data_IF_376273468038
#
_entry.id   IF_376273468038
#
_cell.length_a   1.000
_cell.length_b   1.000
_cell.length_c   1.000
_cell.angle_alpha   90.00
_cell.angle_beta   90.00
_cell.angle_gamma   90.00
#
_symmetry.space_group_name_H-M   'P 1'
#
loop_
_entity.id
_entity.type
_entity.pdbx_description
1 polymer ?
#
# COMPACT_ATOMS: atom_id res chain seq x y z
N UNK A 1 -13.45 -7.80 21.43
CA UNK A 1 -12.16 -6.86 21.90
C UNK A 1 -11.04 -7.17 21.81
N UNK A 2 -10.11 -6.59 20.35
CA UNK A 2 -8.90 -7.46 20.23
C UNK A 2 -8.13 -6.37 20.93
N UNK A 3 -7.07 -6.68 22.29
CA UNK A 3 -5.87 -5.97 22.75
C UNK A 3 -4.70 -5.77 22.07
N UNK A 4 -4.18 -6.71 20.83
CA UNK A 4 -3.34 -6.74 20.41
C UNK A 4 -3.12 -6.00 18.62
N UNK A 5 -4.16 -5.26 18.41
CA UNK A 5 -3.90 -4.04 17.14
C UNK A 5 -3.03 -3.47 17.92
N UNK A 6 -1.63 -3.31 18.69
CA UNK A 6 -1.24 -2.24 18.57
C UNK A 6 -0.21 -1.92 18.67
N UNK A 7 0.06 -0.91 17.67
CA UNK A 7 1.52 -0.09 17.08
C UNK A 7 2.78 -0.25 16.37
N UNK A 8 2.67 -1.66 15.55
CA UNK A 8 3.65 -2.06 14.37
C UNK A 8 3.45 -1.45 13.44
N UNK A 9 2.38 -0.61 12.77
CA UNK A 9 2.79 -0.30 11.35
C UNK A 9 1.74 1.54 11.05
N UNK A 10 2.27 2.45 11.97
CA UNK A 10 1.81 4.07 12.06
C UNK A 10 2.24 4.48 10.90
N UNK A 11 0.95 4.43 10.03
CA UNK A 11 0.53 5.35 8.94
C UNK A 11 0.04 6.82 9.51
N UNK A 12 1.02 7.33 8.62
CA UNK A 12 0.68 8.83 8.91
C UNK A 12 -1.05 9.46 8.34
N UNK A 13 -1.94 9.45 8.93
CA UNK A 13 -3.28 9.47 8.63
C UNK A 13 -3.66 10.53 7.57
N UNK A 14 -2.89 11.31 7.06
CA UNK A 14 -2.95 12.59 6.38
C UNK A 14 -2.66 11.92 5.32
N UNK A 15 -2.36 10.67 4.66
CA UNK A 15 -1.60 10.29 3.57
C UNK A 15 -2.46 9.37 2.95
N UNK A 16 -2.94 8.42 3.92
CA UNK A 16 -3.78 7.18 3.30
C UNK A 16 -4.60 6.65 4.39
N UNK A 17 -6.10 7.01 4.21
CA UNK A 17 -7.26 6.86 4.90
C UNK A 17 -7.83 5.63 4.37
N UNK A 18 -8.13 4.78 5.40
CA UNK A 18 -8.06 3.30 5.69
C UNK A 18 -7.14 2.35 5.38
N UNK A 19 -5.55 2.89 6.00
CA UNK A 19 -4.08 1.97 5.83
C UNK A 19 -3.83 1.10 7.03
N UNK A 20 -5.00 0.86 7.63
CA UNK A 20 -4.98 -0.21 8.77
C UNK A 20 -5.70 -1.45 7.70
N UNK A 21 -6.21 -1.85 6.43
CA UNK A 21 -6.31 -2.62 6.21
C UNK A 21 -5.21 -3.41 5.35
N UNK A 22 -4.40 -2.11 5.18
CA UNK A 22 -2.73 -2.44 4.32
C UNK A 22 -1.84 -3.11 5.52
N UNK A 23 -1.91 -2.60 7.06
CA UNK A 23 -1.27 -3.44 7.53
C UNK A 23 -2.08 -5.15 8.00
N UNK A 24 -2.67 -5.55 7.33
CA UNK A 24 -3.49 -6.78 7.49
C UNK A 24 -2.84 -7.28 6.56
N UNK A 25 -2.12 -6.78 5.37
CA UNK A 25 -1.57 -7.69 3.90
C UNK A 25 -0.26 -7.97 4.42
N UNK A 26 0.71 -7.44 5.67
CA UNK A 26 2.16 -7.66 5.72
C UNK A 26 1.75 -8.89 7.26
N UNK A 27 0.55 -8.69 7.78
CA UNK A 27 0.56 -9.61 8.80
C UNK A 27 -0.10 -10.96 8.27
N UNK A 28 -0.28 -11.32 7.11
CA UNK A 28 -0.57 -12.27 6.26
C UNK A 28 -1.74 -12.50 6.58
N UNK A 29 -2.95 -11.41 6.54
CA UNK A 29 -4.48 -11.98 6.52
C UNK A 29 -4.44 -12.16 5.22
N UNK A 30 -5.80 -12.76 4.73
CA UNK A 30 -6.56 -12.63 3.84
C UNK A 30 -7.13 -11.05 3.19
N UNK A 31 -6.00 -10.78 2.17
CA UNK A 31 -5.88 -9.26 1.47
C UNK A 31 -6.62 -9.35 0.69
N UNK A 32 -8.25 -10.11 0.75
CA UNK A 32 -9.20 -10.00 -0.32
C UNK A 32 -10.11 -8.98 -0.88
N UNK A 33 -9.86 -8.13 0.04
CA UNK A 33 -10.50 -6.77 0.34
C UNK A 33 -10.49 -4.96 0.67
N UNK A 34 -8.99 -5.21 0.53
CA UNK A 34 -8.36 -3.51 0.77
C UNK A 34 -8.28 -2.17 -0.27
N UNK A 35 -9.11 -1.83 0.03
CA UNK A 35 -8.99 -0.64 -0.61
C UNK A 35 -8.87 0.98 -0.01
N UNK A 36 -7.34 0.89 0.31
CA UNK A 36 -7.24 2.30 1.26
C UNK A 36 -7.53 3.54 -0.07
N UNK A 37 -7.48 4.29 0.71
CA UNK A 37 -7.77 6.31 -0.23
C UNK A 37 -6.35 6.40 -0.08
N UNK A 38 -6.30 7.48 -1.35
CA UNK A 38 -5.42 8.35 -1.36
C UNK A 38 -5.24 9.56 -0.68
N UNK A 39 -5.26 9.92 0.32
CA UNK A 39 -5.63 11.42 0.79
C UNK A 39 -5.10 12.84 0.54
N UNK A 40 -3.93 12.85 0.36
CA UNK A 40 -2.82 13.29 -0.08
C UNK A 40 -1.53 12.67 -0.63
N UNK A 41 -2.02 12.57 -1.75
CA UNK A 41 -0.96 12.48 -2.70
C UNK A 41 0.07 13.28 -3.00
N UNK A 42 1.31 13.21 -2.81
CA UNK A 42 2.50 14.19 -3.48
C UNK A 42 3.42 13.61 -4.19
N UNK A 43 3.42 12.59 -4.98
CA UNK A 43 3.74 12.19 -6.45
C UNK A 43 3.41 12.09 -7.51
N UNK A 44 3.37 12.75 -8.82
CA UNK A 44 2.97 12.82 -10.14
C UNK A 44 4.02 11.34 -10.76
N UNK A 45 3.78 9.76 -10.88
CA UNK A 45 4.49 8.64 -10.96
C UNK A 45 4.00 8.71 -12.81
N UNK A 46 3.02 8.81 -13.26
CA UNK A 46 2.41 8.46 -14.31
C UNK A 46 2.80 9.63 -15.28
N UNK A 47 3.33 10.94 -14.76
CA UNK A 47 3.41 12.04 -15.66
C UNK A 47 2.17 12.47 -16.03
N UNK A 48 1.06 12.40 -16.16
CA UNK A 48 0.26 13.15 -16.62
C UNK A 48 -0.75 14.59 -15.51
N UNK A 49 0.20 14.89 -14.69
CA UNK A 49 0.11 15.93 -13.87
C UNK A 49 -1.54 16.29 -12.88
N UNK A 50 -1.45 14.83 -12.61
CA UNK A 50 -2.28 14.55 -11.19
C UNK A 50 -1.24 13.79 -10.28
N UNK A 51 -1.61 13.91 -9.01
CA UNK A 51 -0.81 13.61 -8.39
C UNK A 51 -1.26 11.86 -7.17
N UNK A 52 -0.03 11.20 -8.07
CA UNK A 52 -0.98 9.47 -7.93
C UNK A 52 -0.27 9.01 -6.52
N UNK A 53 0.74 8.97 -6.03
CA UNK A 53 1.21 8.64 -4.88
C UNK A 53 1.73 9.11 -3.67
N UNK A 54 1.21 8.82 -2.35
CA UNK A 54 2.35 9.03 -1.18
C UNK A 54 3.01 8.03 -0.95
N UNK A 55 4.19 9.06 -0.19
CA UNK A 55 5.23 8.04 0.65
C UNK A 55 5.09 8.26 2.10
N UNK A 56 5.34 6.72 2.69
CA UNK A 56 4.84 6.07 4.22
C UNK A 56 6.34 6.51 5.00
N UNK A 57 6.32 6.33 5.76
CA UNK A 57 7.72 5.84 6.99
C UNK A 57 6.86 5.14 8.02
N UNK A 58 7.22 3.77 8.00
CA UNK A 58 6.74 2.67 8.86
C UNK A 58 7.82 2.05 9.63
N UNK A 59 7.82 2.84 11.10
CA UNK A 59 9.22 2.20 11.51
C UNK A 59 10.47 2.49 10.76
N UNK A 60 11.18 1.94 10.53
CA UNK A 60 12.45 2.44 9.44
C UNK A 60 12.33 2.21 8.05
N UNK A 61 10.89 1.45 8.03
CA UNK A 61 10.75 1.29 6.44
C UNK A 61 10.13 2.67 5.66
N UNK A 62 10.67 2.56 4.52
CA UNK A 62 10.06 3.62 3.58
C UNK A 62 8.48 2.50 2.49
N UNK A 63 7.41 3.08 2.76
CA UNK A 63 6.31 2.74 1.69
C UNK A 63 5.73 3.16 0.92
N UNK A 64 6.02 3.55 -0.51
CA UNK A 64 5.12 4.17 -1.40
C UNK A 64 3.80 2.91 -2.40
N UNK A 65 2.47 4.07 -1.65
CA UNK A 65 1.29 3.72 -2.26
C UNK A 65 0.75 4.24 -2.91
N UNK A 66 0.72 4.02 -4.44
CA UNK A 66 0.67 4.57 -5.53
C UNK A 66 -1.07 3.57 -6.20
N UNK A 67 -2.05 5.14 -6.40
CA UNK A 67 -2.90 5.12 -7.31
C UNK A 67 -2.40 4.92 -8.86
N UNK A 68 -2.93 3.74 -9.13
CA UNK A 68 -2.42 3.24 -11.22
C UNK A 68 -3.15 3.34 -12.07
N UNK A 69 -4.59 3.40 -11.94
CA UNK A 69 -5.92 3.93 -12.66
C UNK A 69 -6.62 4.99 -12.60
N UNK A 70 -6.42 5.90 -11.37
CA UNK A 70 -6.81 7.28 -11.29
C UNK A 70 -7.92 7.06 -10.57
N UNK A 71 -8.86 6.23 -10.03
CA UNK A 71 -9.99 6.03 -9.03
C UNK A 71 -9.60 6.28 -7.60
N UNK A 72 -9.03 7.33 -7.13
CA UNK A 72 -8.57 7.38 -6.02
C UNK A 72 -7.85 6.21 -4.98
N UNK A 73 -7.80 5.52 -4.91
CA UNK A 73 -7.70 4.18 -4.30
C UNK A 73 -6.24 3.90 -4.45
N UNK A 74 -5.46 3.03 -3.55
CA UNK A 74 -4.09 2.62 -3.72
C UNK A 74 -4.00 0.93 -4.65
N UNK A 75 -3.56 1.16 -5.68
CA UNK A 75 -3.50 -0.40 -6.56
C UNK A 75 -1.99 -0.79 -6.29
N UNK A 76 -1.25 -0.16 -6.16
CA UNK A 76 0.12 -0.96 -5.25
C UNK A 76 0.77 -0.02 -4.72
N UNK A 77 1.64 -1.20 -4.08
CA UNK A 77 2.66 -0.88 -2.50
C UNK A 77 4.05 -1.03 -3.42
N UNK A 78 4.88 -0.20 -2.77
CA UNK A 78 6.55 -0.64 -3.10
C UNK A 78 7.23 -0.41 -1.21
N UNK A 79 7.14 -1.48 -0.84
CA UNK A 79 7.93 -1.20 0.49
C UNK A 79 9.60 -1.59 0.52
N UNK A 80 10.34 -0.54 1.05
CA UNK A 80 11.76 -0.77 0.91
C UNK A 80 12.17 -0.43 2.38
N UNK A 81 12.51 -1.98 2.84
CA UNK A 81 13.26 -2.17 4.39
C UNK A 81 14.33 -1.22 4.67
N UNK A 82 14.95 -1.87 5.74
CA UNK A 82 16.45 -0.99 6.60
C UNK A 82 17.04 -2.00 6.41
N UNK A 83 17.38 -3.35 5.66
CA UNK A 83 18.21 -4.19 5.20
C UNK A 83 18.20 -4.20 3.60
N UNK A 84 17.35 -2.76 3.13
CA UNK A 84 17.49 -3.29 1.28
C UNK A 84 17.05 -3.95 1.04
N UNK A 85 15.95 -4.74 2.12
CA UNK A 85 14.74 -5.68 1.42
C UNK A 85 13.77 -4.67 0.74
N UNK A 86 13.14 -5.47 -0.28
CA UNK A 86 11.82 -4.80 -1.00
C UNK A 86 11.07 -5.89 -1.42
N UNK A 87 9.90 -5.29 -1.11
CA UNK A 87 8.49 -6.28 -1.79
C UNK A 87 7.35 -5.54 -2.56
N UNK A 88 7.05 -5.66 -3.69
CA UNK A 88 6.26 -4.65 -4.48
C UNK A 88 5.04 -5.66 -4.38
N UNK A 89 3.80 -5.09 -3.89
CA UNK A 89 2.18 -5.64 -4.23
C UNK A 89 1.69 -4.52 -5.12
N UNK A 90 0.95 -5.60 -5.66
CA UNK A 90 -0.53 -4.83 -6.43
C UNK A 90 -1.94 -5.23 -6.24
N UNK A 91 -2.61 -5.26 -6.77
CA UNK A 91 -3.81 -5.27 -6.86
C UNK A 91 -4.24 -5.75 -7.82
N UNK A 92 -4.47 -6.93 -8.48
CA UNK A 92 -5.33 -7.56 -9.51
C UNK A 92 -6.90 -7.47 -9.81
N UNK A 93 -7.43 -6.47 -10.49
CA UNK A 93 -9.06 -6.61 -10.54
C UNK A 93 -8.77 -7.65 -11.37
N UNK A 94 -9.50 -8.66 -10.74
CA UNK A 94 -10.51 -9.42 -11.46
C UNK A 94 -11.74 -8.96 -12.33
N UNK A 95 -11.68 -9.20 -13.51
CA UNK A 95 -12.94 -8.40 -14.35
C UNK A 95 -14.37 -9.05 -14.20
N UNK A 96 -14.50 -10.15 -13.50
CA UNK A 96 -15.73 -10.84 -13.42
C UNK A 96 -16.39 -11.16 -12.13
N UNK A 97 -15.33 -10.34 -10.77
CA UNK A 97 -15.76 -10.73 -9.10
C UNK A 97 -15.52 -9.04 -8.81
N UNK A 98 -16.53 -8.95 -8.10
CA UNK A 98 -15.96 -7.46 -7.14
C UNK A 98 -15.02 -7.87 -6.40
N UNK A 99 -14.48 -8.62 -6.27
CA UNK A 99 -13.53 -8.82 -5.40
C UNK A 99 -12.14 -8.49 -5.90
N UNK A 100 -11.57 -7.92 -5.13
CA UNK A 100 -10.03 -7.13 -5.59
C UNK A 100 -9.12 -8.09 -4.74
N UNK A 101 -7.75 -8.44 -5.16
CA UNK A 101 -7.05 -9.61 -4.60
C UNK A 101 -5.58 -9.14 -4.43
N UNK A 102 -4.61 -8.61 -3.41
CA UNK A 102 -3.56 -8.23 -3.78
C UNK A 102 -2.78 -9.40 -3.93
N UNK A 103 -1.73 -9.09 -4.66
CA UNK A 103 -0.52 -9.93 -5.17
C UNK A 103 0.84 -9.91 -4.79
N UNK A 104 1.67 -10.09 -3.97
CA UNK A 104 2.98 -10.19 -3.96
C UNK A 104 3.40 -10.47 -5.95
N UNK A 105 3.82 -8.90 -6.45
CA UNK A 105 4.68 -9.22 -7.62
C UNK A 105 6.11 -9.28 -7.72
N UNK A 106 6.84 -8.76 -6.83
CA UNK A 106 8.06 -8.53 -6.73
C UNK A 106 8.84 -8.77 -5.01
N UNK A 107 9.75 -9.08 -4.82
CA UNK A 107 10.53 -9.14 -3.79
C UNK A 107 11.81 -9.43 -4.00
N UNK A 108 12.76 -9.19 -3.07
CA UNK A 108 14.39 -9.26 -3.15
C UNK A 108 15.00 -8.18 -2.29
N UNK A 109 16.72 -8.22 -2.52
CA UNK A 109 17.36 -6.93 -1.69
C UNK A 109 17.83 -6.17 -3.06
N UNK A 110 17.81 -4.63 -2.71
CA UNK A 110 18.38 -3.73 -3.19
C UNK A 110 19.69 -3.68 -3.18
N UNK A 111 20.49 -3.99 -4.27
CA UNK A 111 21.95 -4.00 -4.17
C UNK A 111 23.25 -3.02 -4.08
#
# INVERSE_FOLDING_TARGET
MCLRCVYRYMWTPDELLGGGCLADLWDGAPADYCRAELANPGLDISGDGRLDSARLLVGESVILASDTNGDGFVDAITQIGVDNAFEAWRISELPASEHQRWQRGDDGLLA
#
